data_IF_274745863007
#
_entry.id   IF_274745863007
#
_cell.length_a   1.000
_cell.length_b   1.000
_cell.length_c   1.000
_cell.angle_alpha   90.00
_cell.angle_beta   90.00
_cell.angle_gamma   90.00
#
_symmetry.space_group_name_H-M   'P 1'
#
loop_
_entity.id
_entity.type
_entity.pdbx_description
1 polymer ?
#
# COMPACT_ATOMS: atom_id res chain seq x y z
N UNK A 1 1.69 5.31 56.19
CA UNK A 1 1.02 4.79 55.31
C UNK A 1 1.22 5.53 53.61
N UNK A 2 2.06 5.20 52.94
CA UNK A 2 2.74 6.12 51.70
C UNK A 2 1.39 4.99 50.67
N UNK A 3 1.04 5.56 50.19
CA UNK A 3 0.21 4.82 48.90
C UNK A 3 1.31 4.53 47.72
N UNK A 4 2.10 3.59 47.82
CA UNK A 4 3.04 3.03 46.11
C UNK A 4 1.95 3.34 45.05
N UNK A 5 2.38 4.60 44.11
CA UNK A 5 1.70 4.67 42.77
C UNK A 5 2.35 3.46 42.19
N UNK A 6 1.08 2.52 41.33
CA UNK A 6 1.82 1.17 40.61
C UNK A 6 2.39 1.70 39.59
N UNK A 7 3.28 1.33 39.41
CA UNK A 7 4.41 1.67 38.13
C UNK A 7 3.86 1.39 36.73
N UNK A 8 3.21 2.00 36.05
CA UNK A 8 2.28 1.77 34.90
C UNK A 8 4.39 1.34 34.19
N UNK A 9 3.76 0.38 33.56
CA UNK A 9 4.76 -0.37 32.75
C UNK A 9 5.02 0.25 31.31
N UNK A 10 5.91 0.89 30.72
CA UNK A 10 5.79 1.87 29.57
C UNK A 10 6.96 1.49 28.81
N UNK A 11 6.64 0.89 27.39
CA UNK A 11 7.21 0.68 26.51
C UNK A 11 7.75 1.88 25.48
N UNK A 12 9.17 1.71 24.74
CA UNK A 12 9.36 3.00 23.92
C UNK A 12 9.89 1.67 22.68
N UNK A 13 9.49 2.59 21.43
CA UNK A 13 9.54 1.85 20.31
C UNK A 13 10.15 3.11 19.39
N UNK A 14 11.10 3.18 19.11
CA UNK A 14 12.00 4.02 18.10
C UNK A 14 12.14 3.35 16.54
N UNK A 15 11.55 4.43 15.61
CA UNK A 15 11.77 3.41 14.15
C UNK A 15 13.03 4.94 13.20
N UNK A 16 13.99 4.03 12.43
CA UNK A 16 14.93 5.31 11.79
C UNK A 16 15.31 4.19 10.53
N UNK A 17 15.43 5.20 9.49
CA UNK A 17 16.02 4.42 8.34
C UNK A 17 17.65 4.53 8.03
N UNK A 18 18.34 5.26 9.34
CA UNK A 18 19.95 5.64 9.22
C UNK A 18 20.56 5.13 10.93
N UNK A 19 20.30 4.03 10.68
CA UNK A 19 20.81 3.70 12.02
C UNK A 19 22.15 3.90 12.46
N UNK A 20 23.48 3.82 11.21
CA UNK A 20 24.42 4.45 10.80
C UNK A 20 24.74 6.12 11.67
N UNK A 21 23.91 6.38 11.83
CA UNK A 21 23.56 7.90 12.50
C UNK A 21 22.96 8.16 14.12
N UNK A 22 23.00 7.11 14.60
CA UNK A 22 22.31 6.70 15.79
C UNK A 22 23.24 7.07 16.72
N UNK A 23 23.93 7.58 17.73
CA UNK A 23 24.53 7.86 19.15
C UNK A 23 25.05 6.47 19.45
N UNK A 24 25.53 5.64 19.62
CA UNK A 24 26.23 4.46 20.60
C UNK A 24 25.45 4.69 21.65
N UNK A 25 25.55 5.61 22.17
CA UNK A 25 24.99 5.86 23.96
C UNK A 25 23.70 5.66 24.45
N UNK A 26 22.92 5.65 23.20
CA UNK A 26 21.47 5.54 22.84
C UNK A 26 21.25 4.00 22.61
N UNK A 27 22.28 2.90 22.56
CA UNK A 27 21.84 1.40 22.14
C UNK A 27 22.63 0.74 23.30
N UNK A 28 22.89 1.30 24.35
CA UNK A 28 23.76 1.10 25.92
C UNK A 28 21.89 0.20 26.45
N UNK A 29 22.03 -1.07 27.32
CA UNK A 29 21.27 -1.74 27.99
C UNK A 29 20.46 -0.34 28.93
N UNK A 30 19.04 -1.01 28.85
CA UNK A 30 17.94 -0.17 29.92
C UNK A 30 17.32 1.31 28.80
N UNK A 31 18.14 0.95 27.14
CA UNK A 31 17.46 2.43 26.52
C UNK A 31 16.93 1.52 25.29
N UNK A 32 17.59 1.66 23.88
CA UNK A 32 17.11 1.17 22.55
C UNK A 32 18.35 -0.10 22.26
N UNK A 33 18.38 -1.24 23.56
CA UNK A 33 19.01 -2.18 23.23
C UNK A 33 18.33 -2.84 22.87
N UNK A 34 17.51 -3.28 22.08
CA UNK A 34 16.58 -4.29 21.69
C UNK A 34 16.14 -3.24 19.70
N UNK A 35 16.80 -4.07 18.98
CA UNK A 35 16.47 -3.63 17.61
C UNK A 35 16.04 -4.85 16.86
N UNK A 36 15.25 -4.64 15.90
CA UNK A 36 14.41 -5.11 15.23
C UNK A 36 14.25 -4.91 13.28
N UNK A 37 15.03 -5.71 12.97
CA UNK A 37 15.46 -4.95 11.43
C UNK A 37 14.26 -5.32 10.51
N UNK A 38 13.21 -4.19 9.87
CA UNK A 38 12.14 -4.58 9.04
C UNK A 38 13.35 -3.93 7.34
N UNK A 39 13.07 -5.28 7.08
CA UNK A 39 13.30 -5.22 5.62
C UNK A 39 11.83 -5.39 4.69
N UNK A 40 12.53 -5.74 3.39
CA UNK A 40 11.60 -5.73 2.00
C UNK A 40 11.23 -7.59 2.44
N UNK A 41 9.94 -7.86 1.71
CA UNK A 41 9.77 -8.75 1.45
C UNK A 41 10.53 -9.68 0.65
N UNK A 42 10.77 -11.24 1.09
CA UNK A 42 11.65 -12.09 0.43
C UNK A 42 10.66 -12.92 -0.44
N UNK A 43 9.38 -12.77 -0.59
CA UNK A 43 8.81 -14.27 -0.84
C UNK A 43 7.57 -13.30 -2.12
N UNK A 44 7.25 -13.92 -3.24
CA UNK A 44 5.88 -13.00 -3.60
C UNK A 44 4.49 -13.73 -3.13
N UNK A 45 4.57 -14.64 -2.07
CA UNK A 45 4.10 -15.24 -1.18
C UNK A 45 3.69 -14.40 0.31
N UNK A 46 4.76 -13.41 0.85
CA UNK A 46 4.84 -12.50 1.71
C UNK A 46 4.64 -11.16 0.83
N UNK A 47 4.73 -10.90 -0.51
CA UNK A 47 4.02 -9.73 -0.60
C UNK A 47 2.86 -9.94 -1.46
N UNK A 48 2.02 -11.20 -1.79
CA UNK A 48 0.65 -11.55 -2.23
C UNK A 48 -0.11 -10.81 -0.70
N UNK A 49 0.10 -11.45 0.91
CA UNK A 49 -0.52 -11.11 1.70
C UNK A 49 0.15 -9.36 2.32
N UNK A 50 0.37 -8.81 1.66
CA UNK A 50 0.72 -7.19 1.53
C UNK A 50 -0.39 -6.67 0.59
N UNK A 51 -0.52 -7.21 -0.45
CA UNK A 51 -1.56 -7.23 -1.43
C UNK A 51 -2.95 -7.40 -0.89
N UNK A 52 -3.03 -8.25 -0.42
CA UNK A 52 -4.25 -8.67 0.50
C UNK A 52 -4.71 -7.67 2.01
N UNK A 53 -3.84 -7.37 2.36
CA UNK A 53 -4.05 -6.30 3.28
C UNK A 53 -4.06 -5.48 3.09
N UNK A 54 -3.44 -5.08 1.79
CA UNK A 54 -3.83 -3.19 1.21
C UNK A 54 -5.56 -3.40 0.95
N UNK A 55 -5.50 -4.04 -0.12
CA UNK A 55 -6.80 -4.09 -0.81
C UNK A 55 -7.96 -5.09 -0.22
N UNK A 56 -8.08 -5.03 1.42
CA UNK A 56 -8.98 -6.01 2.26
C UNK A 56 -10.15 -5.11 2.31
N UNK A 57 -10.14 -3.28 1.59
CA UNK A 57 -11.03 -2.53 1.69
C UNK A 57 -11.87 -2.61 -0.06
N UNK A 58 -11.10 -2.79 -0.95
CA UNK A 58 -12.05 -3.08 -1.78
C UNK A 58 -12.30 -4.08 -2.68
N UNK A 59 -13.32 -3.26 -3.64
CA UNK A 59 -14.21 -4.47 -4.39
C UNK A 59 -13.13 -4.58 -5.35
N UNK A 60 -12.85 -6.00 -5.25
CA UNK A 60 -11.97 -7.14 -6.55
C UNK A 60 -13.22 -7.70 -7.52
N UNK A 61 -12.62 -7.50 -8.80
CA UNK A 61 -13.33 -8.25 -10.34
C UNK A 61 -13.09 -9.51 -9.66
N UNK A 62 -13.95 -10.48 -10.26
CA UNK A 62 -13.87 -11.69 -9.60
C UNK A 62 -12.90 -12.37 -10.70
N UNK A 63 -12.68 -11.95 -10.91
CA UNK A 63 -11.10 -12.38 -12.10
C UNK A 63 -9.79 -12.16 -12.15
N UNK A 64 -9.74 -10.85 -10.92
CA UNK A 64 -8.38 -10.59 -10.30
C UNK A 64 -8.03 -12.16 -9.41
N UNK A 65 -6.88 -12.31 -10.27
CA UNK A 65 -5.94 -13.21 -9.08
C UNK A 65 -4.88 -12.17 -8.54
N UNK A 66 -4.75 -11.62 -7.16
CA UNK A 66 -3.88 -11.17 -6.36
C UNK A 66 -2.46 -12.06 -6.59
N UNK A 67 -2.17 -12.97 -6.75
CA UNK A 67 -0.96 -13.67 -6.62
C UNK A 67 -0.47 -13.83 -8.03
N UNK A 68 -0.86 -13.46 -8.82
CA UNK A 68 -0.61 -13.16 -10.38
C UNK A 68 0.21 -11.66 -10.09
N UNK A 69 -0.20 -11.15 -8.97
CA UNK A 69 0.10 -9.53 -9.35
C UNK A 69 1.53 -9.58 -8.56
N UNK A 70 1.33 -9.84 -7.68
CA UNK A 70 2.44 -10.50 -6.06
C UNK A 70 3.61 -11.10 -7.27
N UNK A 71 3.48 -11.89 -7.78
CA UNK A 71 4.68 -12.34 -8.77
C UNK A 71 5.01 -11.91 -9.85
N UNK A 72 4.95 -10.38 -10.15
CA UNK A 72 5.27 -9.43 -10.88
C UNK A 72 5.52 -8.55 -10.12
N UNK A 73 5.51 -8.68 -8.79
CA UNK A 73 6.51 -7.29 -7.96
C UNK A 73 7.74 -7.77 -8.17
N UNK A 74 8.66 -6.55 -8.25
CA UNK A 74 10.13 -6.47 -7.41
C UNK A 74 10.29 -6.84 -6.53
N UNK A 75 11.32 -7.47 -5.76
CA UNK A 75 11.72 -7.76 -4.43
C UNK A 75 12.49 -6.67 -3.99
N UNK A 76 12.44 -5.69 -4.33
CA UNK A 76 12.84 -4.06 -4.07
C UNK A 76 12.11 -3.24 -3.97
N UNK A 77 10.54 -3.75 -3.67
CA UNK A 77 9.30 -2.91 -3.66
C UNK A 77 9.04 -2.66 -2.14
N UNK A 78 9.10 -1.47 -0.93
CA UNK A 78 8.83 -1.62 -0.35
C UNK A 78 6.96 -1.39 -0.16
N UNK A 79 7.27 -1.51 1.87
CA UNK A 79 5.21 -1.12 1.71
C UNK A 79 4.74 0.11 1.39
N UNK A 80 5.92 0.77 1.00
CA UNK A 80 5.31 2.84 0.47
C UNK A 80 5.25 1.93 -1.02
N UNK A 81 5.57 1.56 -2.02
CA UNK A 81 5.34 0.73 -3.05
C UNK A 81 4.46 0.12 -3.18
N UNK A 82 4.06 -1.14 -2.32
CA UNK A 82 2.52 -2.00 -2.58
C UNK A 82 1.76 -0.58 -2.29
N UNK A 83 1.83 -0.07 -1.51
CA UNK A 83 0.58 1.07 -1.31
C UNK A 83 0.39 1.85 -2.33
N UNK A 84 1.62 2.29 -3.11
CA UNK A 84 1.25 3.41 -4.30
C UNK A 84 0.66 2.20 -5.63
N UNK A 85 1.27 1.45 -5.38
CA UNK A 85 0.56 0.34 -6.47
C UNK A 85 -1.09 -0.05 -6.33
N UNK A 86 -1.21 -0.35 -5.53
CA UNK A 86 -2.93 -0.65 -4.74
C UNK A 86 -3.51 0.98 -5.07
N UNK A 87 -3.00 1.91 -4.49
CA UNK A 87 -3.64 2.93 -4.54
C UNK A 87 -3.92 3.43 -6.45
N UNK A 88 -2.91 3.44 -6.88
CA UNK A 88 -2.91 3.71 -8.32
C UNK A 88 -3.91 2.84 -9.16
N UNK A 89 -3.73 1.58 -9.24
CA UNK A 89 -4.50 0.48 -9.02
C UNK A 89 -6.32 0.91 -8.88
N UNK A 90 -6.61 1.11 -7.42
CA UNK A 90 -7.59 2.16 -7.19
C UNK A 90 -8.17 3.11 -8.12
N UNK A 91 -7.44 4.22 -8.50
CA UNK A 91 -7.89 5.37 -9.24
C UNK A 91 -7.82 5.22 -10.61
N UNK A 92 -7.21 4.24 -11.08
CA UNK A 92 -7.64 3.72 -12.69
C UNK A 92 -8.78 3.01 -12.41
N UNK A 93 -9.65 1.97 -11.38
CA UNK A 93 -10.48 2.10 -11.98
C UNK A 93 -11.56 2.82 -11.43
N UNK A 94 -11.32 3.94 -10.41
CA UNK A 94 -12.15 5.39 -10.64
C UNK A 94 -12.36 5.87 -11.84
N UNK A 95 -11.32 5.90 -12.93
CA UNK A 95 -10.65 6.46 -13.62
C UNK A 95 -12.23 6.16 -15.04
N UNK A 96 -11.69 4.59 -15.44
CA UNK A 96 -12.19 3.67 -16.23
C UNK A 96 -13.70 3.43 -15.56
N UNK A 97 -14.20 3.26 -14.55
CA UNK A 97 -15.87 3.80 -13.82
C UNK A 97 -16.61 5.02 -14.99
N UNK A 98 -15.46 6.25 -14.25
CA UNK A 98 -15.79 7.41 -14.88
C UNK A 98 -16.19 7.68 -16.16
N UNK A 99 -15.09 6.90 -17.53
CA UNK A 99 -15.48 7.16 -18.60
C UNK A 99 -16.24 6.05 -19.27
N UNK A 100 -17.18 4.74 -18.91
CA UNK A 100 -17.94 4.03 -18.19
C UNK A 100 -19.01 5.37 -18.07
N UNK A 101 -19.44 5.75 -17.42
CA UNK A 101 -20.08 6.76 -17.31
C UNK A 101 -20.91 7.36 -18.29
N UNK A 102 -19.63 8.39 -18.77
CA UNK A 102 -19.50 9.17 -19.86
C UNK A 102 -20.28 8.71 -21.32
N UNK A 103 -19.72 7.38 -21.08
CA UNK A 103 -20.13 6.95 -22.65
C UNK A 103 -22.26 6.33 -22.44
N UNK A 104 -22.45 5.88 -21.34
CA UNK A 104 -23.69 5.57 -21.50
C UNK A 104 -24.31 7.24 -21.33
N UNK A 105 -23.53 8.07 -21.07
CA UNK A 105 -24.73 9.33 -20.97
C UNK A 105 -24.81 10.06 -22.36
N UNK A 106 -23.64 9.84 -23.27
CA UNK A 106 -23.07 9.63 -24.42
C UNK A 106 -24.63 9.52 -25.10
N UNK A 107 -24.84 8.15 -24.77
CA UNK A 107 -26.32 7.60 -25.67
C UNK A 107 -27.29 7.64 -24.96
N UNK A 108 -27.07 7.49 -23.92
CA UNK A 108 -28.48 8.75 -23.24
C UNK A 108 -29.01 10.05 -23.74
N UNK A 109 -28.34 10.58 -24.23
CA UNK A 109 -28.60 11.96 -24.67
C UNK A 109 -28.64 11.65 -26.21
N UNK A 110 -28.07 11.19 -26.78
CA UNK A 110 -28.30 10.96 -28.47
C UNK A 110 -29.94 10.50 -28.91
N UNK A 111 -30.95 10.02 -27.65
CA UNK A 111 -32.11 9.74 -28.20
C UNK A 111 -32.55 11.18 -27.66
N UNK A 112 -34.03 11.18 -28.66
CA UNK A 112 -34.95 12.42 -28.49
C UNK A 112 -35.78 12.46 -27.54
N UNK A 113 -35.36 13.04 -26.18
CA UNK A 113 -36.61 13.27 -25.46
C UNK A 113 -36.84 11.98 -24.48
N UNK A 114 -36.19 11.96 -23.20
CA UNK A 114 -36.46 11.86 -22.10
C UNK A 114 -37.69 12.15 -21.53
N UNK A 115 -38.19 13.32 -21.97
CA UNK A 115 -39.26 14.17 -21.25
C UNK A 115 -38.58 15.38 -20.59
N UNK A 116 -36.82 15.73 -20.60
CA UNK A 116 -36.13 16.03 -20.17
C UNK A 116 -35.84 17.58 -21.21
N UNK A 117 -35.78 18.91 -20.87
CA UNK A 117 -35.64 20.06 -21.68
C UNK A 117 -33.74 20.12 -22.06
N UNK A 118 -33.40 19.09 -21.08
CA UNK A 118 -31.59 19.43 -20.99
C UNK A 118 -30.57 18.37 -20.84
N UNK A 119 -29.75 18.08 -21.82
CA UNK A 119 -29.07 16.62 -21.03
C UNK A 119 -29.00 16.37 -20.40
N UNK A 120 -28.84 14.92 -19.71
CA UNK A 120 -28.47 14.77 -18.63
C UNK A 120 -26.65 14.76 -18.13
N UNK A 121 -26.92 15.32 -17.25
CA UNK A 121 -25.38 15.43 -16.67
C UNK A 121 -25.41 14.92 -15.41
N UNK A 122 -23.84 14.26 -15.36
CA UNK A 122 -22.99 13.32 -14.78
C UNK A 122 -23.60 12.99 -13.26
N UNK A 123 -23.98 14.24 -12.69
CA UNK A 123 -24.28 14.59 -11.02
C UNK A 123 -25.60 13.77 -11.19
N UNK A 124 -26.40 14.17 -11.98
CA UNK A 124 -28.17 14.10 -11.99
C UNK A 124 -28.26 12.33 -12.15
N UNK A 125 -27.38 12.10 -13.16
CA UNK A 125 -27.26 10.49 -13.34
C UNK A 125 -27.14 9.99 -12.47
N UNK A 126 -25.65 9.85 -11.52
CA UNK A 126 -25.68 9.65 -10.31
C UNK A 126 -26.55 9.25 -9.33
N UNK A 127 -27.24 10.67 -9.17
CA UNK A 127 -28.11 10.51 -8.29
C UNK A 127 -29.26 10.23 -7.94
N UNK A 128 -30.20 9.84 -9.57
CA UNK A 128 -31.20 9.93 -9.42
C UNK A 128 -31.96 8.85 -10.80
N UNK A 129 -30.92 8.03 -11.21
CA UNK A 129 -30.77 7.38 -12.56
C UNK A 129 -30.06 6.17 -12.63
N UNK A 130 -28.85 6.15 -11.73
CA UNK A 130 -27.73 5.26 -11.46
C UNK A 130 -28.30 4.20 -10.73
N UNK A 131 -27.76 3.16 -11.67
CA UNK A 131 -28.19 1.97 -10.88
C UNK A 131 -26.82 1.45 -9.83
N UNK A 132 -27.10 0.53 -8.78
CA UNK A 132 -26.05 0.20 -7.76
C UNK A 132 -24.86 -0.50 -8.79
N UNK A 133 -24.75 -0.95 -9.92
CA UNK A 133 -23.71 -1.20 -10.34
C UNK A 133 -22.87 0.03 -11.11
N UNK A 134 -23.85 0.93 -11.92
CA UNK A 134 -22.79 2.18 -12.11
C UNK A 134 -21.88 2.96 -10.78
N UNK A 135 -22.20 3.03 -9.50
CA UNK A 135 -21.50 3.50 -8.35
C UNK A 135 -20.33 2.70 -7.81
N UNK A 136 -20.99 1.33 -8.46
CA UNK A 136 -19.84 0.00 -7.75
C UNK A 136 -18.29 0.07 -8.45
N UNK A 137 -17.39 0.73 -8.06
CA UNK A 137 -15.79 0.62 -8.22
C UNK A 137 -15.20 -0.72 -8.18
N UNK A 138 -15.27 -1.24 -9.53
CA UNK A 138 -14.44 -3.03 -9.42
C UNK A 138 -12.89 -2.92 -9.46
N UNK A 139 -11.73 -2.82 -8.87
CA UNK A 139 -10.69 -3.14 -9.41
C UNK A 139 -10.03 -4.58 -10.13
N UNK A 140 -9.63 -4.49 -11.43
CA UNK A 140 -9.32 -5.37 -12.24
C UNK A 140 -7.93 -5.75 -12.28
N UNK A 141 -7.47 -6.70 -13.17
CA UNK A 141 -5.87 -7.21 -13.40
C UNK A 141 -5.80 -5.81 -14.40
N UNK A 142 -6.17 -5.21 -14.94
CA UNK A 142 -5.94 -4.07 -16.09
C UNK A 142 -5.01 -3.18 -15.32
N UNK A 143 -6.07 -2.75 -14.05
CA UNK A 143 -5.41 -1.95 -13.24
C UNK A 143 -4.31 -1.55 -12.83
N UNK A 144 -3.99 -3.07 -12.43
CA UNK A 144 -3.01 -3.28 -11.18
C UNK A 144 -1.48 -3.65 -12.46
N UNK A 145 -2.00 -3.99 -13.89
CA UNK A 145 -1.19 -3.77 -15.01
C UNK A 145 -0.78 -2.22 -15.11
N UNK A 146 -1.82 -1.18 -15.16
CA UNK A 146 -1.37 0.06 -15.37
C UNK A 146 -0.09 0.60 -14.92
N UNK A 147 -0.96 0.01 -13.62
CA UNK A 147 0.20 1.01 -12.23
C UNK A 147 1.62 0.15 -12.01
N UNK A 148 1.80 -1.20 -11.96
CA UNK A 148 2.69 -1.99 -12.24
C UNK A 148 3.79 -1.39 -13.47
N UNK A 149 2.88 -0.85 -14.83
CA UNK A 149 4.45 -0.43 -15.20
C UNK A 149 4.60 0.97 -15.43
N UNK A 150 3.46 2.05 -14.73
CA UNK A 150 4.04 3.54 -14.30
C UNK A 150 5.00 3.45 -12.84
N UNK A 151 4.77 2.50 -11.61
CA UNK A 151 5.47 2.72 -10.76
C UNK A 151 7.10 2.29 -10.91
N UNK A 152 8.46 3.54 -10.26
CA UNK A 152 9.37 2.72 -10.35
C UNK A 152 9.44 2.70 -8.63
N UNK A 153 10.01 1.65 -8.13
CA UNK A 153 10.73 1.07 -6.49
C UNK A 153 11.30 2.56 -6.24
N UNK A 154 10.78 2.96 -4.87
CA UNK A 154 11.49 3.66 -4.18
C UNK A 154 12.99 3.58 -3.49
N UNK A 155 13.56 1.88 -3.73
CA UNK A 155 14.21 2.01 -2.94
C UNK A 155 15.61 1.16 -4.39
N UNK A 156 16.13 1.42 -4.77
CA UNK A 156 17.25 0.82 -5.72
C UNK A 156 17.95 -0.58 -5.25
N UNK A 157 18.63 -1.38 -6.07
CA UNK A 157 19.48 -2.41 -5.34
C UNK A 157 20.76 -2.66 -4.87
N UNK A 158 21.57 -1.09 -5.18
CA UNK A 158 22.58 -0.67 -4.56
C UNK A 158 22.00 -0.37 -3.16
N UNK A 159 21.07 0.35 -3.32
CA UNK A 159 20.71 0.47 -1.65
C UNK A 159 19.89 -0.48 -0.61
N UNK A 160 19.43 -1.60 -1.59
CA UNK A 160 18.84 -3.08 -0.92
C UNK A 160 20.49 -3.87 -0.14
N UNK A 161 21.63 -3.50 -1.05
CA UNK A 161 23.22 -4.06 -1.15
C UNK A 161 23.38 -3.49 0.61
N UNK A 162 23.21 -2.10 0.67
CA UNK A 162 23.80 -1.16 1.90
C UNK A 162 23.38 -1.70 3.18
N UNK A 163 22.06 -1.63 2.84
CA UNK A 163 20.85 -2.06 3.82
C UNK A 163 21.36 -3.57 4.16
N UNK A 164 21.62 -4.53 3.88
CA UNK A 164 22.18 -5.67 4.05
C UNK A 164 23.64 -5.91 4.99
N UNK A 165 24.18 -4.73 3.85
CA UNK A 165 25.48 -4.63 5.37
C UNK A 165 25.37 -4.43 6.58
N UNK A 166 24.68 -2.99 6.62
CA UNK A 166 24.19 -2.19 7.61
C UNK A 166 23.41 -3.35 8.65
N UNK A 167 22.65 -3.78 8.23
CA UNK A 167 21.72 -5.44 9.24
C UNK A 167 23.54 -6.25 9.72
N UNK A 168 24.25 -6.82 8.50
CA UNK A 168 25.29 -7.85 9.11
C UNK A 168 25.84 -6.63 10.53
N UNK A 169 26.21 -5.20 10.39
CA UNK A 169 27.31 -5.56 11.06
C UNK A 169 26.55 -4.58 12.20
N UNK A 170 25.43 -4.19 12.31
CA UNK A 170 24.63 -4.51 13.73
C UNK A 170 23.82 -5.57 14.59
N UNK A 171 23.68 -6.97 13.59
CA UNK A 171 23.47 -8.58 14.30
C UNK A 171 25.08 -8.89 14.44
N UNK A 172 26.33 -8.49 14.03
CA UNK A 172 27.55 -8.60 14.90
C UNK A 172 28.36 -8.27 15.93
N UNK A 173 27.93 -7.23 16.10
CA UNK A 173 28.15 -6.48 17.17
C UNK A 173 27.20 -7.33 18.56
N UNK A 174 26.64 -8.10 18.72
CA UNK A 174 25.76 -8.48 19.85
C UNK A 174 26.24 -10.19 19.94
N UNK A 175 26.94 -11.01 19.09
CA UNK A 175 27.73 -11.94 19.17
C UNK A 175 29.33 -11.96 19.82
N UNK A 176 30.00 -10.66 19.98
CA UNK A 176 31.30 -10.18 20.64
C UNK A 176 30.83 -9.99 22.30
N UNK A 177 30.03 -9.69 22.99
CA UNK A 177 29.91 -9.05 24.11
C UNK A 177 29.32 -10.19 25.19
N UNK A 178 28.82 -11.61 24.78
CA UNK A 178 28.93 -12.62 25.98
C UNK A 178 30.38 -13.15 26.29
N UNK A 179 30.44 -12.84 27.85
CA UNK A 179 31.43 -13.81 28.19
C UNK A 179 30.97 -14.93 28.81
#
# INVERSE_FOLDING_TARGET
>A
MSGGKESADVFVIGATNRPDLLDPALLRPGRFDRMLYLGVSDTHEAQLNILEALTRKFRLDPGLNLHNVAERCPFNYTGADFYALCSDAMLSAMSRKAETIEEKLGVLNAQPTHGYPHPITPQYYLAELASPEDITVYVSEEDFDRALKALVPSVSQAEMEHYALVQQRFSQKKGEEEP
#
